data_IF_187943670379
#
_entry.id   IF_187943670379
#
_cell.length_a   1.000
_cell.length_b   1.000
_cell.length_c   1.000
_cell.angle_alpha   90.00
_cell.angle_beta   90.00
_cell.angle_gamma   90.00
#
_symmetry.space_group_name_H-M   'P 1'
#
loop_
_entity.id
_entity.type
_entity.pdbx_description
1 polymer ?
#
# COMPACT_ATOMS: atom_id res chain seq x y z
N UNK A 1 -13.00 -19.30 2.88
CA UNK A 1 -13.67 -18.55 2.10
C UNK A 1 -14.44 -17.18 2.98
N UNK A 2 -13.79 -16.44 2.25
CA UNK A 2 -13.94 -14.95 2.75
C UNK A 2 -16.39 -14.65 2.24
N UNK A 3 -16.34 -14.18 3.40
CA UNK A 3 -17.83 -13.65 2.56
C UNK A 3 -17.44 -12.05 2.52
N UNK A 4 -18.42 -12.08 1.20
CA UNK A 4 -18.62 -10.44 1.07
C UNK A 4 -19.60 -9.91 1.75
N UNK A 5 -19.00 -8.41 2.48
CA UNK A 5 -19.72 -8.00 3.19
C UNK A 5 -21.11 -7.44 2.26
N UNK A 6 -22.15 -6.59 2.53
CA UNK A 6 -23.17 -6.20 1.67
C UNK A 6 -23.12 -5.00 0.68
N UNK A 7 -21.58 -4.55 0.78
CA UNK A 7 -20.84 -3.72 -0.47
C UNK A 7 -20.28 -4.50 -1.36
N UNK A 8 -19.87 -5.81 -1.37
CA UNK A 8 -18.97 -6.27 -2.20
C UNK A 8 -17.56 -6.74 -1.80
N UNK A 9 -17.50 -5.77 -0.96
CA UNK A 9 -15.65 -5.84 -0.38
C UNK A 9 -15.35 -7.61 0.37
N UNK A 10 -14.47 -8.00 -0.26
CA UNK A 10 -13.42 -9.57 0.47
C UNK A 10 -13.15 -8.87 1.53
N UNK A 11 -13.61 -8.89 3.15
CA UNK A 11 -12.82 -8.47 4.43
C UNK A 11 -12.12 -10.26 4.25
N UNK A 12 -11.61 -9.90 5.25
CA UNK A 12 -11.30 -11.19 6.12
C UNK A 12 -11.76 -11.92 7.19
N UNK A 13 -12.05 -13.12 7.19
CA UNK A 13 -13.28 -13.39 8.29
C UNK A 13 -12.75 -12.56 9.68
N UNK A 14 -13.92 -12.30 10.97
CA UNK A 14 -13.93 -11.35 11.44
C UNK A 14 -12.85 -12.32 12.77
N UNK A 15 -12.30 -13.56 12.32
CA UNK A 15 -11.38 -14.29 13.10
C UNK A 15 -9.96 -14.34 12.80
N UNK A 16 -9.91 -14.38 11.48
CA UNK A 16 -8.33 -13.96 11.14
C UNK A 16 -7.95 -11.99 11.23
N UNK A 17 -9.40 -11.73 11.62
CA UNK A 17 -8.77 -10.12 11.67
C UNK A 17 -8.25 -9.73 13.29
N UNK A 18 -9.06 -10.69 14.20
CA UNK A 18 -8.43 -10.94 15.51
C UNK A 18 -6.94 -11.97 15.90
N UNK A 19 -6.75 -12.71 15.19
CA UNK A 19 -5.91 -13.88 14.88
C UNK A 19 -4.78 -13.27 13.89
N UNK A 20 -4.07 -12.03 13.89
CA UNK A 20 -3.53 -11.55 12.35
C UNK A 20 -1.80 -12.75 12.11
N UNK A 21 -1.43 -13.38 13.01
CA UNK A 21 -0.59 -14.44 12.61
C UNK A 21 -1.12 -15.47 11.80
N UNK A 22 -2.52 -15.61 11.98
CA UNK A 22 -2.62 -16.69 10.80
C UNK A 22 -3.13 -15.92 9.16
N UNK A 23 -2.51 -14.57 8.91
CA UNK A 23 -2.55 -14.18 7.65
C UNK A 23 -0.88 -14.46 7.30
N UNK A 24 -0.13 -14.72 7.95
CA UNK A 24 1.14 -14.52 7.89
C UNK A 24 1.87 -15.13 7.10
N UNK A 25 2.36 -14.96 5.76
CA UNK A 25 3.20 -15.45 4.64
C UNK A 25 4.61 -14.78 4.67
N UNK A 26 5.45 -16.47 4.07
CA UNK A 26 6.72 -16.10 4.48
C UNK A 26 7.34 -15.01 3.31
N UNK A 27 8.41 -14.06 3.73
CA UNK A 27 8.49 -13.47 2.57
C UNK A 27 9.62 -14.34 1.56
N UNK A 28 9.29 -13.66 0.35
CA UNK A 28 10.30 -13.95 -0.81
C UNK A 28 10.83 -13.08 -1.65
N UNK A 29 11.57 -13.42 -2.35
CA UNK A 29 12.00 -12.33 -3.71
C UNK A 29 11.03 -12.94 -4.84
N UNK A 30 10.79 -11.59 -5.45
CA UNK A 30 10.28 -12.17 -6.56
C UNK A 30 10.53 -11.98 -8.11
N UNK A 31 11.19 -10.92 -8.34
CA UNK A 31 12.25 -10.24 -9.27
C UNK A 31 13.05 -9.60 -9.28
N UNK A 32 14.26 -9.39 -9.85
CA UNK A 32 15.28 -8.19 -9.18
C UNK A 32 15.19 -7.88 -8.16
N UNK A 33 14.66 -6.58 -7.86
CA UNK A 33 15.09 -5.93 -6.58
C UNK A 33 13.69 -5.70 -5.75
N UNK A 34 12.90 -6.83 -6.51
CA UNK A 34 11.49 -6.50 -6.04
C UNK A 34 11.12 -7.96 -4.91
N UNK A 35 10.86 -7.96 -3.70
CA UNK A 35 10.43 -8.60 -2.65
C UNK A 35 9.10 -8.35 -2.15
N UNK A 36 8.12 -9.47 -1.19
CA UNK A 36 7.07 -9.87 -1.24
C UNK A 36 7.47 -9.88 0.08
N UNK A 37 7.06 -8.90 1.03
CA UNK A 37 6.89 -8.86 3.04
C UNK A 37 5.41 -8.60 3.29
N UNK A 38 4.24 -8.88 2.34
CA UNK A 38 2.89 -8.63 3.26
C UNK A 38 2.27 -9.74 3.70
N UNK A 39 0.87 -9.73 3.50
CA UNK A 39 0.66 -11.03 3.96
C UNK A 39 -0.63 -11.42 3.20
N UNK A 40 -1.66 -12.87 3.93
CA UNK A 40 -2.28 -13.30 2.97
C UNK A 40 -3.43 -12.33 2.47
N UNK A 41 -3.53 -11.10 2.69
CA UNK A 41 -4.76 -10.19 2.59
C UNK A 41 -3.92 -9.14 1.91
N UNK A 42 -2.93 -8.11 2.46
CA UNK A 42 -2.43 -6.98 1.95
C UNK A 42 -1.09 -7.18 1.68
N UNK A 43 -0.69 -7.27 0.20
CA UNK A 43 0.18 -6.98 -0.38
C UNK A 43 1.37 -6.26 -0.24
N UNK A 44 2.57 -6.11 0.52
CA UNK A 44 3.72 -4.91 0.63
C UNK A 44 4.62 -5.37 0.02
N UNK A 45 4.98 -4.66 -1.13
CA UNK A 45 6.55 -5.13 -1.43
C UNK A 45 7.59 -4.00 -1.14
N UNK A 46 8.72 -4.67 -0.87
CA UNK A 46 10.02 -3.97 -0.82
C UNK A 46 11.08 -4.18 -2.08
N UNK A 47 11.47 -2.69 -2.21
CA UNK A 47 12.58 -2.41 -3.57
C UNK A 47 13.51 -1.87 -3.15
N UNK A 48 14.53 -3.08 -2.98
CA UNK A 48 16.20 -2.48 -2.72
C UNK A 48 16.67 -1.58 -4.11
N UNK A 49 16.94 -0.53 -3.96
CA UNK A 49 16.93 0.82 -4.83
C UNK A 49 18.54 0.89 -5.05
N UNK A 50 19.42 -0.03 -4.40
CA UNK A 50 21.29 -0.03 -3.91
C UNK A 50 21.63 1.14 -3.09
N UNK A 51 20.33 2.26 -3.11
CA UNK A 51 20.74 3.40 -2.33
C UNK A 51 19.94 3.64 -0.55
N UNK A 52 19.13 2.76 -0.40
CA UNK A 52 18.31 2.33 0.42
C UNK A 52 16.61 1.73 -0.37
N UNK A 53 16.11 1.76 0.70
CA UNK A 53 14.70 0.78 0.43
C UNK A 53 13.77 1.77 0.30
N UNK A 54 12.74 0.78 -0.83
CA UNK A 54 11.19 1.62 -1.05
C UNK A 54 10.24 0.70 -0.23
N UNK A 55 9.29 1.28 0.40
CA UNK A 55 8.34 -0.21 1.02
C UNK A 55 7.10 0.44 0.58
N UNK A 56 6.37 -0.18 -0.64
CA UNK A 56 5.02 0.11 -1.54
C UNK A 56 4.12 -0.76 -0.52
N UNK A 57 3.12 0.35 0.01
CA UNK A 57 1.86 -0.17 1.00
C UNK A 57 2.27 -1.00 2.59
N UNK A 58 1.77 -0.94 3.22
CA UNK A 58 2.17 -1.56 4.50
C UNK A 58 0.56 -2.05 4.79
N UNK A 59 0.64 -3.09 5.76
CA UNK A 59 -0.09 -3.94 6.44
C UNK A 59 -1.36 -3.20 7.49
N UNK A 60 -2.24 -3.48 8.09
CA UNK A 60 -2.56 -2.92 9.20
C UNK A 60 -1.77 -3.13 10.42
N UNK A 61 -2.54 -2.00 11.16
CA UNK A 61 -1.04 -1.39 12.62
C UNK A 61 -0.58 -3.09 13.25
N UNK A 62 -1.95 -3.59 13.67
CA UNK A 62 -1.05 -5.13 14.25
C UNK A 62 -0.29 -6.01 13.43
N UNK A 63 -0.45 -6.02 12.59
CA UNK A 63 0.50 -6.42 11.53
C UNK A 63 2.25 -6.52 11.17
N UNK A 64 2.31 -4.87 11.85
CA UNK A 64 3.42 -4.03 11.74
C UNK A 64 4.79 -5.04 12.28
N UNK A 65 4.69 -5.95 13.43
CA UNK A 65 5.65 -6.69 13.67
C UNK A 65 6.26 -7.84 12.72
N UNK A 66 5.06 -8.50 11.59
CA UNK A 66 5.36 -8.91 10.47
C UNK A 66 6.20 -8.92 9.57
N UNK A 67 5.39 -7.59 9.51
CA UNK A 67 6.38 -6.46 8.24
C UNK A 67 7.64 -6.79 8.84
N UNK A 68 7.74 -6.18 9.77
CA UNK A 68 9.37 -6.29 9.87
C UNK A 68 10.04 -7.34 10.13
N UNK A 69 9.87 -8.32 10.57
CA UNK A 69 10.56 -10.01 10.92
C UNK A 69 10.80 -10.25 8.97
N UNK A 70 9.50 -10.20 8.52
CA UNK A 70 9.99 -10.30 6.92
C UNK A 70 11.24 -9.51 6.39
N UNK A 71 11.01 -8.28 6.56
CA UNK A 71 11.95 -7.55 6.02
C UNK A 71 13.57 -7.91 6.42
N UNK A 72 13.56 -8.55 8.37
CA UNK A 72 14.47 -8.71 8.11
C UNK A 72 15.36 -10.29 7.72
N UNK A 73 13.93 -11.52 7.80
CA UNK A 73 14.38 -12.38 7.51
C UNK A 73 14.73 -12.59 5.48
N UNK A 74 14.56 -11.48 5.30
CA UNK A 74 15.37 -11.42 3.17
C UNK A 74 16.74 -10.82 3.83
N UNK A 75 16.96 -10.08 5.01
CA UNK A 75 18.63 -9.75 5.21
C UNK A 75 18.62 -8.20 4.89
N UNK A 76 17.41 -7.54 5.02
CA UNK A 76 17.26 -5.82 4.96
C UNK A 76 17.06 -5.34 6.32
N UNK A 77 17.67 -4.24 6.52
CA UNK A 77 17.81 -3.59 7.99
C UNK A 77 15.91 -2.52 7.31
N UNK A 78 14.87 -2.66 8.29
CA UNK A 78 13.89 -1.65 8.33
C UNK A 78 14.31 -0.43 8.13
N UNK A 79 15.39 -0.15 8.94
CA UNK A 79 15.97 1.69 9.13
C UNK A 79 16.13 2.12 7.84
N UNK A 80 16.67 1.24 6.87
CA UNK A 80 16.83 1.57 5.73
C UNK A 80 16.30 2.00 4.87
N UNK A 81 14.95 2.19 5.23
CA UNK A 81 13.61 2.60 4.17
C UNK A 81 13.18 3.94 4.04
N UNK A 82 13.65 4.36 2.83
CA UNK A 82 13.84 5.77 2.63
C UNK A 82 12.21 6.32 2.27
N UNK A 83 11.45 5.58 1.67
CA UNK A 83 9.76 5.97 1.29
C UNK A 83 9.47 5.10 1.49
N UNK A 84 8.00 5.50 2.17
CA UNK A 84 7.00 4.35 2.30
C UNK A 84 6.00 5.15 1.56
N UNK A 85 5.82 4.77 0.16
CA UNK A 85 4.84 4.71 -0.90
C UNK A 85 3.42 3.86 -0.96
N UNK A 86 2.65 4.69 -0.73
CA UNK A 86 0.98 4.35 -0.81
C UNK A 86 -0.05 4.45 -1.82
N UNK A 87 -0.71 3.19 -2.21
CA UNK A 87 -1.18 2.88 -3.27
C UNK A 87 -2.62 3.81 -3.13
N UNK A 88 -3.26 3.58 -1.95
CA UNK A 88 -4.62 4.10 -1.47
C UNK A 88 -4.81 4.41 -0.68
N UNK A 89 -5.80 4.85 0.35
CA UNK A 89 -6.36 5.53 1.31
C UNK A 89 -7.19 4.58 1.99
N UNK A 90 -7.14 3.22 2.07
CA UNK A 90 -7.06 2.00 3.03
C UNK A 90 -6.67 1.83 3.98
N UNK A 91 -7.70 1.75 4.88
CA UNK A 91 -6.11 1.41 6.59
C UNK A 91 -5.81 -0.12 6.02
N UNK A 92 -5.83 -0.61 5.57
CA UNK A 92 -5.20 -2.26 4.64
C UNK A 92 -3.74 -1.62 4.03
N UNK A 93 -4.02 -0.74 3.41
CA UNK A 93 -2.62 -0.22 2.96
C UNK A 93 -1.88 0.67 3.60
N UNK A 94 -2.43 1.40 4.74
CA UNK A 94 -1.64 2.81 5.19
C UNK A 94 -1.69 2.42 7.13
N UNK A 95 -2.13 1.41 7.25
CA UNK A 95 -2.40 1.09 8.80
C UNK A 95 -1.32 1.25 9.85
N UNK A 96 -0.20 0.98 8.99
CA UNK A 96 1.35 0.87 9.99
C UNK A 96 1.85 2.18 9.14
N UNK A 97 1.50 2.68 8.36
CA UNK A 97 2.33 3.79 7.41
C UNK A 97 3.14 4.58 8.87
N UNK A 98 2.19 5.50 9.65
CA UNK A 98 2.52 6.75 11.06
C UNK A 98 3.36 5.85 11.68
N UNK A 99 3.15 4.38 11.98
CA UNK A 99 4.27 3.90 12.78
C UNK A 99 5.42 3.67 12.32
N UNK A 100 6.05 3.16 11.56
CA UNK A 100 7.00 2.62 10.78
C UNK A 100 7.83 3.89 10.01
N UNK A 101 6.76 5.02 9.76
CA UNK A 101 7.68 6.29 9.34
C UNK A 101 8.44 6.68 10.96
N UNK A 102 7.81 6.61 11.79
CA UNK A 102 8.23 7.30 12.97
C UNK A 102 9.50 6.26 13.48
N UNK A 103 9.10 4.71 13.44
CA UNK A 103 10.58 3.92 13.58
C UNK A 103 11.73 4.34 12.79
N UNK A 104 11.61 4.42 11.33
CA UNK A 104 12.63 4.27 9.93
C UNK A 104 13.17 6.14 10.18
N UNK A 105 11.99 6.46 9.86
CA UNK A 105 12.43 8.33 9.47
C UNK A 105 12.15 8.39 7.79
N UNK A 106 11.76 7.50 7.69
CA UNK A 106 11.17 7.23 6.03
C UNK A 106 10.21 8.49 5.45
N UNK A 107 9.88 9.32 4.47
CA UNK A 107 9.03 9.79 4.17
C UNK A 107 7.89 9.04 3.29
N UNK A 108 7.13 9.47 3.30
CA UNK A 108 5.04 9.34 3.10
C UNK A 108 5.21 10.02 2.06
N UNK A 109 4.31 8.98 1.36
CA UNK A 109 3.50 9.14 -0.13
C UNK A 109 2.00 8.89 -0.35
N UNK A 110 1.46 9.60 -0.80
CA UNK A 110 0.19 9.32 -1.23
C UNK A 110 -0.05 9.67 -2.67
N UNK A 111 -1.38 9.48 -3.33
CA UNK A 111 -1.61 10.63 -4.20
C UNK A 111 -2.53 11.29 -3.98
N UNK A 112 -2.38 12.73 -5.09
CA UNK A 112 -3.15 13.86 -4.04
C UNK A 112 -4.59 13.75 -4.02
N UNK A 113 -5.37 12.92 -4.63
CA UNK A 113 -6.46 12.99 -4.24
C UNK A 113 -6.86 12.28 -3.12
N UNK A 114 -6.54 11.09 -2.83
CA UNK A 114 -6.90 10.31 -1.67
C UNK A 114 -5.64 11.15 -0.78
N UNK A 115 -5.04 12.01 -1.08
CA UNK A 115 -4.37 12.31 0.78
C UNK A 115 -5.58 13.54 0.75
N UNK A 116 -5.80 14.66 0.00
CA UNK A 116 -7.14 15.63 -0.07
C UNK A 116 -8.28 14.70 0.85
N UNK A 117 -8.62 13.59 -0.28
CA UNK A 117 -9.83 12.66 0.70
C UNK A 117 -9.72 12.55 2.49
N UNK A 118 -8.85 12.39 2.56
CA UNK A 118 -8.30 11.58 4.14
C UNK A 118 -8.30 13.08 4.62
N UNK A 119 -7.85 14.10 4.29
CA UNK A 119 -7.80 15.38 4.61
C UNK A 119 -9.18 15.90 5.20
N UNK A 120 -9.70 15.51 4.52
CA UNK A 120 -11.03 16.62 4.10
C UNK A 120 -12.57 16.13 4.84
N UNK A 121 -12.41 14.51 5.14
CA UNK A 121 -12.93 13.71 5.84
C UNK A 121 -12.55 13.18 6.54
N UNK A 122 -11.61 13.67 7.47
CA UNK A 122 -11.36 12.82 8.52
C UNK A 122 -12.05 12.17 9.87
N UNK A 123 -13.36 12.61 9.42
CA UNK A 123 -14.36 11.32 10.63
C UNK A 123 -14.69 10.22 9.97
N UNK A 124 -14.84 9.91 8.52
CA UNK A 124 -14.53 8.93 7.70
C UNK A 124 -13.76 8.33 8.09
N UNK A 125 -12.54 8.57 7.90
CA UNK A 125 -11.41 7.46 8.18
C UNK A 125 -11.07 7.27 9.40
N UNK A 126 -11.26 8.10 10.66
CA UNK A 126 -11.05 7.70 12.19
C UNK A 126 -12.18 6.54 12.34
N UNK A 127 -13.73 6.65 11.63
CA UNK A 127 -14.73 5.57 12.04
C UNK A 127 -14.28 4.60 11.17
N UNK A 128 -13.83 4.39 10.25
CA UNK A 128 -13.70 2.83 9.70
C UNK A 128 -11.83 2.46 10.45
N UNK A 129 -11.46 2.98 10.69
CA UNK A 129 -10.03 2.22 11.38
C UNK A 129 -10.47 2.08 12.85
N UNK A 130 -11.79 3.49 13.69
CA UNK A 130 -12.45 2.16 14.33
C UNK A 130 -12.98 0.95 14.45
N UNK A 131 -14.17 1.28 13.75
CA UNK A 131 -15.13 -0.14 13.19
C UNK A 131 -14.18 -1.58 13.11
N UNK A 132 -12.66 -1.26 12.41
CA UNK A 132 -12.33 -2.75 12.07
C UNK A 132 -11.21 -3.14 13.19
N UNK A 133 -11.91 -2.27 14.39
CA UNK A 133 -10.65 -2.85 15.46
C UNK A 133 -9.59 -3.15 15.50
N UNK A 134 -8.57 -2.34 14.72
CA UNK A 134 -7.31 -2.53 14.30
C UNK A 134 -6.69 -1.12 15.01
N UNK A 135 -7.07 -0.04 15.41
CA UNK A 135 -6.06 0.84 15.96
C UNK A 135 -5.27 1.09 14.72
N UNK A 136 -5.64 1.48 13.53
CA UNK A 136 -5.10 2.25 12.47
C UNK A 136 -4.86 3.50 12.57
N UNK A 137 -3.71 4.27 11.99
CA UNK A 137 -3.77 6.18 12.46
C UNK A 137 -3.87 6.13 10.70
N UNK A 138 -4.61 7.47 10.69
CA UNK A 138 -4.22 8.43 9.06
C UNK A 138 -3.20 8.70 9.81
N UNK A 139 -2.89 9.69 8.18
CA UNK A 139 -1.34 10.58 8.19
C UNK A 139 -1.39 11.36 7.05
N UNK A 140 -0.88 12.37 7.21
CA UNK A 140 -0.38 13.21 6.42
C UNK A 140 0.81 13.43 5.50
N UNK A 141 0.73 12.85 3.96
CA UNK A 141 2.20 12.41 3.66
C UNK A 141 2.84 13.32 3.78
N UNK A 142 4.03 13.22 3.33
CA UNK A 142 4.89 14.01 3.25
C UNK A 142 5.25 14.75 1.82
N UNK A 143 4.41 13.94 0.97
CA UNK A 143 5.11 14.09 -0.42
C UNK A 143 3.56 13.44 -1.11
N UNK A 144 2.67 14.29 -1.92
CA UNK A 144 1.62 14.20 -2.38
C UNK A 144 1.77 14.12 -3.92
N UNK A 145 1.72 12.67 -4.95
CA UNK A 145 2.15 12.24 -5.99
C UNK A 145 0.56 12.19 -7.13
N UNK A 146 0.98 13.03 -8.14
CA UNK A 146 0.20 13.66 -9.30
C UNK A 146 0.27 12.11 -10.26
N UNK A 147 -0.22 12.40 -11.08
CA UNK A 147 -0.68 11.59 -12.61
C UNK A 147 0.95 11.50 -12.97
N UNK A 148 1.19 10.45 -13.68
CA UNK A 148 2.67 10.44 -13.95
C UNK A 148 3.98 10.86 -13.36
N UNK A 149 3.79 11.22 -12.08
CA UNK A 149 4.93 11.38 -11.41
C UNK A 149 5.72 10.39 -11.59
N UNK A 150 6.95 10.76 -11.09
CA UNK A 150 8.43 9.64 -10.87
C UNK A 150 8.82 9.90 -9.58
N UNK A 151 8.78 8.76 -8.87
CA UNK A 151 9.90 8.25 -7.61
C UNK A 151 10.97 8.32 -8.28
N UNK A 152 12.06 8.83 -8.06
CA UNK A 152 13.61 8.34 -8.31
C UNK A 152 14.61 8.05 -7.19
N UNK A 153 15.48 6.93 -7.18
CA UNK A 153 15.84 6.76 -5.86
C UNK A 153 16.47 5.58 -6.66
N UNK A 154 18.77 5.60 -6.35
CA UNK A 154 19.23 4.42 -6.65
C UNK A 154 19.18 4.52 -7.89
N UNK A 155 19.11 3.01 -8.23
CA UNK A 155 18.96 2.14 -9.58
C UNK A 155 17.27 2.17 -10.62
N UNK A 156 16.23 2.68 -9.02
CA UNK A 156 14.69 2.25 -9.40
C UNK A 156 14.33 4.13 -9.48
N UNK A 157 13.35 3.65 -10.84
CA UNK A 157 12.45 5.01 -11.24
C UNK A 157 11.16 4.75 -11.27
N UNK A 158 10.52 4.94 -10.16
CA UNK A 158 8.80 4.25 -10.19
C UNK A 158 7.96 5.25 -10.94
N UNK A 159 7.21 5.21 -12.16
CA UNK A 159 6.28 5.61 -12.58
C UNK A 159 4.41 5.58 -11.57
N UNK A 160 4.25 6.49 -10.87
CA UNK A 160 3.13 6.44 -10.55
C UNK A 160 1.85 7.06 -11.47
N UNK A 161 0.69 6.19 -11.55
CA UNK A 161 -0.13 6.50 -12.74
C UNK A 161 -1.65 6.11 -11.96
N UNK A 162 -2.36 7.27 -12.36
CA UNK A 162 -3.71 7.36 -11.00
C UNK A 162 -4.71 6.32 -12.18
N UNK A 163 -5.26 5.41 -11.55
CA UNK A 163 -6.08 4.35 -12.19
C UNK A 163 -7.17 4.36 -11.00
N UNK A 164 -8.58 5.33 -10.97
CA UNK A 164 -9.51 5.73 -10.45
C UNK A 164 -9.93 4.58 -10.64
N UNK A 165 -10.92 4.33 -9.33
CA UNK A 165 -11.73 2.87 -8.80
C UNK A 165 -12.20 2.69 -8.11
N UNK A 166 -11.18 1.85 -6.74
CA UNK A 166 -10.82 0.95 -6.13
C UNK A 166 -11.04 2.19 -4.39
N UNK A 167 -10.18 3.15 -5.09
CA UNK A 167 -10.80 4.41 -4.76
C UNK A 167 -10.33 5.77 -5.31
N UNK A 168 -11.00 7.25 -5.32
CA UNK A 168 -10.99 7.95 -6.31
C UNK A 168 -9.13 8.09 -6.82
N UNK A 169 -8.63 8.17 -5.57
CA UNK A 169 -7.16 8.51 -5.52
C UNK A 169 -6.14 7.48 -6.16
N UNK A 170 -6.63 6.16 -6.82
CA UNK A 170 -5.73 5.16 -6.33
C UNK A 170 -5.13 5.10 -6.98
N UNK A 171 -3.20 4.81 -6.90
CA UNK A 171 -2.02 5.18 -7.92
C UNK A 171 -1.66 3.50 -7.94
N UNK A 172 -1.74 3.26 -9.75
CA UNK A 172 -0.58 2.38 -9.84
C UNK A 172 0.44 2.87 -10.31
N UNK A 173 1.81 2.05 -9.57
CA UNK A 173 3.18 1.52 -9.86
C UNK A 173 3.97 0.91 -10.97
N UNK A 174 4.86 1.60 -11.98
CA UNK A 174 5.23 0.96 -12.91
C UNK A 174 6.92 0.88 -12.69
N UNK A 175 7.53 -0.01 -13.14
CA UNK A 175 9.05 0.20 -12.68
C UNK A 175 9.79 -0.88 -14.01
N UNK A 176 10.98 -0.89 -14.34
CA UNK A 176 11.49 -1.92 -14.86
C UNK A 176 12.66 -2.07 -13.97
N UNK A 177 13.02 -3.32 -13.83
CA UNK A 177 13.95 -4.23 -13.26
C UNK A 177 14.66 -5.28 -13.57
N UNK A 178 15.71 -5.27 -13.32
CA UNK A 178 17.21 -6.53 -14.38
C UNK A 178 17.49 -7.65 -13.30
N UNK A 179 17.62 -8.77 -13.80
CA UNK A 179 17.54 -9.75 -12.81
C UNK A 179 18.27 -11.06 -14.12
N UNK A 180 19.59 -11.33 -13.81
CA UNK A 180 20.48 -12.45 -14.82
C UNK A 180 20.20 -11.97 -16.03
N UNK A 181 20.45 -10.49 -16.36
CA UNK A 181 20.88 -9.88 -17.46
C UNK A 181 19.38 -9.63 -18.65
N UNK A 182 18.62 -10.08 -17.79
CA UNK A 182 16.94 -9.56 -18.93
C UNK A 182 16.78 -8.75 -18.06
N UNK A 183 15.50 -7.74 -18.50
CA UNK A 183 14.95 -6.71 -18.08
C UNK A 183 13.70 -6.89 -18.25
N UNK A 184 12.96 -6.84 -16.94
CA UNK A 184 11.82 -7.14 -16.20
C UNK A 184 10.89 -5.36 -16.21
N UNK A 185 9.53 -5.44 -16.74
CA UNK A 185 8.68 -4.50 -16.56
C UNK A 185 7.63 -5.16 -15.01
N UNK A 186 8.06 -4.28 -14.08
CA UNK A 186 6.68 -4.43 -12.98
C UNK A 186 5.83 -3.25 -12.99
N UNK A 187 4.74 -4.31 -12.65
CA UNK A 187 3.67 -3.07 -12.50
C UNK A 187 2.45 -3.57 -11.33
N UNK A 188 2.54 -2.86 -10.61
CA UNK A 188 1.79 -3.05 -9.19
C UNK A 188 0.54 -2.25 -9.28
N UNK A 189 -0.90 -2.97 -9.03
CA UNK A 189 -2.47 -2.29 -9.36
C UNK A 189 -2.27 -1.80 -8.00
N UNK A 190 -2.27 -0.80 -7.68
CA UNK A 190 -3.36 0.02 -6.95
C UNK A 190 -4.21 -0.26 -5.73
N UNK A 191 -5.23 -1.09 -6.66
CA UNK A 191 -6.11 -1.43 -5.89
C UNK A 191 -7.63 -2.21 -6.77
N UNK A 192 -7.83 -3.38 -6.70
CA UNK A 192 -8.34 -4.42 -7.29
C UNK A 192 -10.07 -4.27 -6.18
N UNK A 193 -11.27 -3.79 -7.13
CA UNK A 193 -12.17 -4.48 -6.79
C UNK A 193 -13.24 -3.16 -7.17
N UNK A 194 -14.56 -3.81 -7.45
CA UNK A 194 -15.65 -3.03 -7.91
C UNK A 194 -16.54 -2.48 -6.85
N UNK A 195 -16.27 -1.77 -5.59
CA UNK A 195 -16.43 -1.25 -4.67
C UNK A 195 -17.33 0.16 -4.98
N UNK A 196 -16.37 1.02 -5.35
CA UNK A 196 -16.46 2.20 -5.91
C UNK A 196 -16.78 2.49 -6.97
N UNK A 197 -17.29 1.38 -7.91
CA UNK A 197 -18.28 1.55 -9.25
C UNK A 197 -19.39 1.68 -9.11
N UNK A 198 -19.93 2.49 -8.08
CA UNK A 198 -21.42 2.84 -8.19
C UNK A 198 -21.65 3.77 -8.76
N UNK A 199 -22.17 3.96 -9.91
CA UNK A 199 -22.74 5.73 -10.83
C UNK A 199 -22.12 6.72 -10.57
N UNK A 200 -22.71 7.43 -8.92
CA UNK A 200 -22.09 8.39 -8.33
C UNK A 200 -20.45 8.23 -8.76
N UNK A 201 -19.80 7.53 -8.12
CA UNK A 201 -18.48 7.37 -8.60
C UNK A 201 -17.95 7.21 -9.51
N UNK A 202 -18.17 6.82 -10.81
CA UNK A 202 -17.95 7.13 -11.88
C UNK A 202 -17.91 8.35 -12.23
N UNK A 203 -18.89 8.98 -12.12
CA UNK A 203 -19.35 10.44 -12.43
C UNK A 203 -18.25 11.14 -12.12
N UNK A 204 -17.78 11.04 -10.68
CA UNK A 204 -16.87 12.08 -9.62
C UNK A 204 -15.61 11.17 -10.89
N UNK A 205 -15.26 10.26 -10.89
CA UNK A 205 -13.86 10.20 -11.99
C UNK A 205 -13.91 10.68 -13.29
N UNK A 206 -14.89 10.96 -13.60
CA UNK A 206 -15.26 11.14 -15.18
C UNK A 206 -15.18 10.20 -15.82
N UNK A 207 -15.50 9.17 -15.36
CA UNK A 207 -15.79 8.05 -16.59
C UNK A 207 -17.73 7.62 -16.42
N UNK A 208 -18.06 7.29 -17.96
CA UNK A 208 -19.28 7.37 -18.19
C UNK A 208 -19.31 5.73 -18.32
N UNK A 209 -20.47 5.20 -17.91
CA UNK A 209 -20.90 3.48 -18.18
C UNK A 209 -21.66 4.26 -19.99
#
# INVERSE_FOLDING_TARGET
MGSFNRFGNMSPPPELLRRSYLMYEEPFHIVGNVYFVGNTWCCSHLIDTGEGLILLDTPCLPELAYLLDGIWRLGFNPRDIKYILVSHAHMDHYGAVRALAHLTGAKTLLGEVDAEDMKNNPERFERMNHESGRFNECFVPDITLKDGDVLEMGNTKIRCVLTPGHTVGVMSHFWETEESGQMYRVGIYGGAGFVTLREVRLKECGLSM
#
